data_IF_025570214030
#
_entry.id   IF_025570214030
#
_cell.length_a   1.000
_cell.length_b   1.000
_cell.length_c   1.000
_cell.angle_alpha   90.00
_cell.angle_beta   90.00
_cell.angle_gamma   90.00
#
_symmetry.space_group_name_H-M   'P 1'
#
loop_
_entity.id
_entity.type
_entity.pdbx_description
1 polymer ?
#
# COMPACT_ATOMS: atom_id res chain seq x y z
N UNK A 1 36.99 -25.52 42.50
CA UNK A 1 37.06 -25.06 40.75
C UNK A 1 35.66 -24.83 40.08
N UNK A 2 35.54 -23.13 39.89
CA UNK A 2 34.88 -22.78 38.92
C UNK A 2 35.72 -21.58 38.11
N UNK A 3 36.22 -22.16 37.21
CA UNK A 3 36.88 -20.70 36.00
C UNK A 3 35.95 -19.97 35.61
N UNK A 4 36.13 -18.66 35.69
CA UNK A 4 35.09 -17.43 35.10
C UNK A 4 34.77 -17.44 33.78
N UNK A 5 33.81 -17.45 33.25
CA UNK A 5 33.47 -16.76 32.07
C UNK A 5 33.43 -15.25 31.71
N UNK A 6 34.19 -14.77 31.65
CA UNK A 6 34.51 -13.40 31.26
C UNK A 6 33.78 -12.94 29.79
N UNK A 7 32.50 -12.34 29.74
CA UNK A 7 32.11 -12.02 28.43
C UNK A 7 33.00 -11.64 27.76
N UNK A 8 33.46 -11.58 26.71
CA UNK A 8 34.04 -10.69 25.82
C UNK A 8 32.92 -9.50 25.18
N UNK A 9 32.71 -8.59 26.06
CA UNK A 9 32.43 -7.19 25.28
C UNK A 9 33.26 -7.01 24.13
N UNK A 10 32.49 -7.00 23.09
CA UNK A 10 33.63 -6.20 21.71
C UNK A 10 33.44 -4.80 22.01
N UNK A 11 35.23 -4.95 22.13
CA UNK A 11 34.85 -3.04 22.38
C UNK A 11 34.91 -2.24 21.10
N UNK A 12 34.47 -0.83 21.15
CA UNK A 12 33.61 -0.53 19.83
C UNK A 12 35.09 0.42 19.03
N UNK A 13 36.06 -0.41 18.93
CA UNK A 13 36.87 0.70 18.45
C UNK A 13 36.89 2.28 17.46
N UNK A 14 37.07 3.09 18.02
CA UNK A 14 36.48 4.22 16.97
C UNK A 14 38.14 4.03 15.49
N UNK A 15 37.55 4.19 14.65
CA UNK A 15 38.94 4.60 13.48
C UNK A 15 39.63 5.45 13.70
N UNK A 16 40.67 5.83 13.44
CA UNK A 16 41.90 6.67 13.65
C UNK A 16 41.61 7.80 12.02
N UNK A 17 41.51 8.76 12.34
CA UNK A 17 41.70 9.63 11.45
C UNK A 17 42.17 9.50 9.84
N UNK A 18 43.35 8.67 9.50
CA UNK A 18 44.23 8.36 8.76
C UNK A 18 43.04 7.25 8.28
N UNK A 19 43.01 6.35 8.88
CA UNK A 19 41.95 5.26 8.05
C UNK A 19 40.18 5.53 8.06
N UNK A 20 39.49 6.74 8.52
CA UNK A 20 38.73 7.59 7.65
C UNK A 20 38.99 8.20 6.45
N UNK A 21 40.27 8.87 6.24
CA UNK A 21 40.60 8.82 4.97
C UNK A 21 40.14 7.78 4.04
N UNK A 22 41.64 6.74 4.15
CA UNK A 22 41.96 5.44 3.61
C UNK A 22 40.40 4.53 3.04
N UNK A 23 39.60 4.72 3.82
CA UNK A 23 38.67 3.82 3.57
C UNK A 23 37.39 4.70 2.40
N UNK A 24 37.80 6.12 2.26
CA UNK A 24 36.82 6.68 0.81
C UNK A 24 35.67 6.90 1.47
N UNK A 25 35.16 8.03 1.02
CA UNK A 25 33.67 8.31 1.32
C UNK A 25 32.82 7.00 0.30
N UNK A 26 33.20 5.41 1.14
CA UNK A 26 31.75 4.60 1.29
C UNK A 26 30.87 4.73 1.96
N UNK A 27 30.21 5.66 1.92
CA UNK A 27 28.68 5.91 2.23
C UNK A 27 27.97 4.68 1.57
N UNK A 28 28.36 3.70 2.41
CA UNK A 28 27.11 2.82 1.85
C UNK A 28 25.63 3.14 2.11
N UNK A 29 25.13 3.15 0.75
CA UNK A 29 23.94 3.34 0.50
C UNK A 29 22.79 3.28 1.59
N UNK A 30 22.54 4.38 2.39
CA UNK A 30 21.40 4.37 3.52
C UNK A 30 20.24 3.61 3.30
N UNK A 31 20.14 2.62 4.18
CA UNK A 31 18.51 1.58 3.56
C UNK A 31 17.32 2.19 2.90
N UNK A 32 17.16 2.22 1.62
CA UNK A 32 16.04 2.39 1.02
C UNK A 32 14.68 2.41 1.74
N UNK A 33 14.65 1.70 2.69
CA UNK A 33 13.40 1.53 3.89
C UNK A 33 13.03 2.51 4.57
N UNK A 34 14.40 3.39 4.64
CA UNK A 34 14.36 4.23 6.15
C UNK A 34 14.18 5.81 5.65
N UNK A 35 12.56 5.90 5.54
CA UNK A 35 12.00 7.14 4.78
C UNK A 35 12.18 8.78 5.07
N UNK A 36 12.47 8.38 6.22
CA UNK A 36 12.74 9.67 7.26
C UNK A 36 13.75 9.99 7.13
N UNK A 37 14.61 9.60 7.03
CA UNK A 37 16.09 9.60 6.87
C UNK A 37 16.82 9.87 5.35
N UNK A 38 15.74 9.31 4.70
CA UNK A 38 15.58 9.96 2.87
C UNK A 38 15.33 11.58 3.07
N UNK A 39 14.28 11.37 3.58
CA UNK A 39 13.53 13.03 3.80
C UNK A 39 14.81 14.04 3.99
N UNK A 40 15.50 13.93 5.24
CA UNK A 40 16.38 14.56 5.38
C UNK A 40 17.02 14.92 4.67
N UNK A 41 18.04 13.89 3.97
CA UNK A 41 19.02 13.95 2.84
C UNK A 41 18.29 14.78 1.45
N UNK A 42 16.84 14.81 1.19
CA UNK A 42 15.97 15.52 0.30
C UNK A 42 15.95 16.98 0.63
N UNK A 43 15.64 17.06 1.90
CA UNK A 43 15.45 18.77 2.39
C UNK A 43 17.01 19.01 2.77
N UNK A 44 18.03 18.29 2.97
CA UNK A 44 19.64 18.77 2.79
C UNK A 44 19.99 19.47 1.39
N UNK A 45 19.44 19.05 -0.08
CA UNK A 45 19.63 19.22 -0.98
C UNK A 45 19.01 20.77 -1.46
N UNK A 46 17.84 21.13 -0.81
CA UNK A 46 17.91 22.61 -0.67
C UNK A 46 18.15 23.48 0.11
N UNK A 47 18.84 22.76 1.38
CA UNK A 47 19.19 24.02 2.47
C UNK A 47 20.76 23.75 2.68
N UNK A 48 21.79 23.17 1.70
CA UNK A 48 22.95 22.96 2.22
C UNK A 48 23.77 22.49 0.74
N UNK A 49 24.46 23.37 0.77
CA UNK A 49 25.22 23.17 -0.54
C UNK A 49 26.36 21.66 -0.35
N UNK A 50 26.44 20.96 -1.41
CA UNK A 50 26.95 19.28 -1.35
C UNK A 50 28.79 19.77 -1.12
N UNK A 51 29.09 19.53 -0.34
CA UNK A 51 31.03 19.35 -0.20
C UNK A 51 31.60 18.49 -0.98
N UNK A 52 30.85 17.21 -1.74
CA UNK A 52 31.46 15.89 -2.21
C UNK A 52 30.29 15.68 -3.19
N UNK A 53 30.91 15.41 -4.22
CA UNK A 53 30.44 14.72 -5.44
C UNK A 53 29.62 13.52 -5.17
N UNK A 54 29.98 12.91 -4.30
CA UNK A 54 29.04 11.28 -3.71
C UNK A 54 28.20 11.81 -3.08
N UNK A 55 27.88 13.01 -1.97
CA UNK A 55 27.20 13.46 -1.20
C UNK A 55 26.15 14.27 -2.53
N UNK A 56 26.34 15.03 -2.84
CA UNK A 56 25.58 14.93 -4.58
C UNK A 56 24.56 14.45 -4.93
N UNK A 57 25.45 13.32 -5.18
CA UNK A 57 24.92 12.33 -5.98
C UNK A 57 23.13 11.31 -5.05
N UNK A 58 24.06 11.91 -3.91
CA UNK A 58 23.20 10.79 -2.95
C UNK A 58 21.98 11.57 -2.97
N UNK A 59 22.06 13.03 -2.49
CA UNK A 59 21.15 13.60 -2.29
C UNK A 59 19.79 13.52 -3.58
N UNK A 60 20.62 13.60 -4.77
CA UNK A 60 19.67 13.49 -5.96
C UNK A 60 19.23 12.66 -6.22
N UNK A 61 19.33 11.46 -5.95
CA UNK A 61 18.74 10.24 -5.82
C UNK A 61 17.49 10.28 -4.85
N UNK A 62 17.49 10.97 -3.61
CA UNK A 62 16.62 11.04 -2.92
C UNK A 62 15.19 11.84 -3.16
N UNK A 63 16.13 13.02 -3.88
CA UNK A 63 15.14 14.30 -4.11
C UNK A 63 14.15 13.02 -5.31
N UNK A 64 14.75 12.18 -6.58
CA UNK A 64 14.12 11.50 -7.49
C UNK A 64 13.10 10.82 -6.78
N UNK A 65 13.62 10.14 -5.83
CA UNK A 65 12.33 9.24 -4.90
C UNK A 65 11.11 9.96 -4.81
N UNK A 66 11.62 10.88 -3.62
CA UNK A 66 10.30 11.95 -3.68
C UNK A 66 9.45 12.19 -5.24
N UNK A 67 9.95 12.65 -5.89
CA UNK A 67 9.61 13.77 -7.23
C UNK A 67 8.26 12.32 -7.26
N UNK A 68 8.99 11.05 -7.65
CA UNK A 68 8.62 10.10 -8.48
C UNK A 68 7.26 9.56 -7.08
N UNK A 69 7.58 9.24 -6.63
CA UNK A 69 5.99 8.86 -5.40
C UNK A 69 4.99 10.15 -5.58
N UNK A 70 6.16 11.29 -5.27
CA UNK A 70 5.14 12.58 -5.16
C UNK A 70 4.12 12.71 -6.31
N UNK A 71 4.66 12.60 -7.37
CA UNK A 71 3.93 12.72 -8.94
C UNK A 71 2.73 12.10 -9.05
N UNK A 72 3.85 10.63 -8.99
CA UNK A 72 2.66 9.62 -9.21
C UNK A 72 1.35 9.53 -7.70
N UNK A 73 1.90 9.86 -6.82
CA UNK A 73 0.47 9.87 -5.57
C UNK A 73 -0.52 11.03 -5.77
N UNK A 74 -0.05 12.29 -6.17
CA UNK A 74 -0.85 13.25 -6.25
C UNK A 74 -1.80 13.17 -7.83
N UNK A 75 -0.99 12.31 -8.75
CA UNK A 75 -2.22 12.38 -9.66
C UNK A 75 -2.86 11.49 -9.59
N UNK A 76 -2.87 9.88 -8.40
CA UNK A 76 -3.49 9.14 -8.61
C UNK A 76 -4.57 9.44 -7.77
N UNK A 77 -4.38 10.69 -6.27
CA UNK A 77 -5.27 11.11 -5.79
C UNK A 77 -6.08 12.54 -6.32
N UNK A 78 -5.64 12.99 -7.21
CA UNK A 78 -6.53 14.09 -8.14
C UNK A 78 -7.72 12.87 -9.09
N UNK A 79 -7.25 12.04 -9.73
CA UNK A 79 -7.94 10.82 -10.41
C UNK A 79 -8.85 10.30 -9.38
N UNK A 80 -8.84 10.42 -8.36
CA UNK A 80 -9.86 9.55 -7.01
C UNK A 80 -10.60 10.41 -7.49
N UNK A 81 -10.48 11.84 -6.61
CA UNK A 81 -11.51 13.23 -6.45
C UNK A 81 -11.95 13.49 -7.78
N UNK A 82 -11.26 13.37 -9.00
CA UNK A 82 -11.99 13.79 -10.16
C UNK A 82 -11.43 12.81 -11.33
N UNK A 83 -12.91 12.22 -11.32
CA UNK A 83 -12.54 11.09 -11.95
C UNK A 83 -12.75 10.72 -13.44
N UNK A 84 -12.07 10.36 -14.37
CA UNK A 84 -12.25 10.89 -15.78
C UNK A 84 -13.59 10.66 -16.23
N UNK A 85 -13.97 10.83 -17.33
CA UNK A 85 -15.13 10.94 -17.88
C UNK A 85 -15.50 9.74 -18.58
N UNK A 86 -14.97 8.45 -17.99
CA UNK A 86 -15.11 7.36 -18.95
C UNK A 86 -16.28 6.43 -18.34
N UNK A 87 -16.68 5.35 -18.78
CA UNK A 87 -17.43 4.56 -18.11
C UNK A 87 -16.81 3.24 -17.66
N UNK A 88 -15.38 3.32 -17.66
CA UNK A 88 -14.86 2.24 -17.17
C UNK A 88 -14.83 2.77 -15.54
N UNK A 89 -14.55 4.19 -15.26
CA UNK A 89 -14.24 4.44 -13.77
C UNK A 89 -15.64 3.91 -13.27
N UNK A 90 -16.60 4.37 -13.63
CA UNK A 90 -18.11 4.36 -13.28
C UNK A 90 -18.06 2.59 -12.71
N UNK A 91 -17.56 1.46 -13.51
CA UNK A 91 -17.79 0.33 -12.95
C UNK A 91 -16.72 -0.16 -12.11
N UNK A 92 -15.50 0.10 -12.30
CA UNK A 92 -14.26 -0.13 -11.57
C UNK A 92 -14.02 0.86 -10.86
N UNK A 93 -14.10 1.72 -10.45
CA UNK A 93 -13.54 3.14 -10.07
C UNK A 93 -13.17 2.45 -8.56
N UNK A 94 -12.32 3.09 -7.54
CA UNK A 94 -11.62 2.92 -6.58
C UNK A 94 -12.34 3.10 -5.46
N UNK A 95 -13.84 4.26 -5.82
CA UNK A 95 -15.23 3.92 -4.94
C UNK A 95 -16.50 3.20 -4.71
N UNK A 96 -16.05 1.99 -5.81
CA UNK A 96 -16.72 1.14 -5.89
C UNK A 96 -15.93 -0.42 -4.90
N UNK A 97 -14.83 -0.28 -5.32
CA UNK A 97 -14.01 -1.84 -4.50
C UNK A 97 -14.59 -1.97 -3.02
N UNK A 98 -14.58 -0.83 -2.24
CA UNK A 98 -14.91 -0.67 -0.65
C UNK A 98 -16.35 -1.62 -0.72
N UNK A 99 -17.31 -1.13 -1.29
CA UNK A 99 -18.54 -2.23 -1.05
C UNK A 99 -18.64 -3.50 -1.50
N UNK A 100 -18.10 -3.56 -2.74
CA UNK A 100 -18.08 -4.91 -3.16
C UNK A 100 -17.05 -5.98 -2.02
N UNK A 101 -15.94 -5.40 -1.62
CA UNK A 101 -15.08 -5.92 -1.06
C UNK A 101 -15.78 -6.14 0.57
N UNK A 102 -16.40 -5.33 0.79
CA UNK A 102 -17.21 -5.67 2.19
C UNK A 102 -18.18 -6.92 2.16
N UNK A 103 -19.05 -6.67 0.86
CA UNK A 103 -19.82 -7.86 0.39
C UNK A 103 -18.75 -9.16 0.57
N UNK A 104 -17.78 -9.32 0.45
CA UNK A 104 -17.12 -10.47 0.02
C UNK A 104 -17.38 -11.20 1.72
N UNK A 105 -16.91 -10.00 2.40
CA UNK A 105 -16.54 -10.33 3.89
C UNK A 105 -18.10 -11.04 4.37
N UNK A 106 -18.94 -9.97 4.01
CA UNK A 106 -20.73 -10.05 4.87
C UNK A 106 -21.04 -10.80 4.08
N UNK A 107 -21.50 -12.44 4.14
CA UNK A 107 -22.21 -12.77 3.24
C UNK A 107 -23.39 -12.48 3.41
N UNK A 108 -23.75 -12.35 2.46
CA UNK A 108 -25.07 -11.93 2.22
C UNK A 108 -26.17 -13.08 2.44
N UNK A 109 -27.02 -13.03 3.35
CA UNK A 109 -27.99 -14.02 4.00
C UNK A 109 -29.16 -14.48 2.57
N UNK A 110 -28.66 -14.27 0.99
CA UNK A 110 -28.87 -14.95 0.10
C UNK A 110 -29.16 -16.41 0.28
N UNK A 111 -30.08 -16.93 0.98
CA UNK A 111 -30.30 -18.33 1.08
C UNK A 111 -30.26 -18.68 -0.87
N UNK A 112 -29.51 -19.96 -0.87
CA UNK A 112 -29.41 -20.46 -2.08
C UNK A 112 -30.73 -21.59 -2.19
N UNK A 113 -31.07 -21.64 -1.18
CA UNK A 113 -32.62 -22.96 -0.73
C UNK A 113 -33.54 -21.47 -0.74
N UNK A 114 -34.48 -21.39 -1.44
CA UNK A 114 -36.02 -21.26 -1.45
C UNK A 114 -36.55 -21.18 -0.21
N UNK A 115 -36.40 -20.72 0.74
CA UNK A 115 -37.43 -21.66 1.73
C UNK A 115 -39.11 -20.65 1.74
N UNK A 116 -39.64 -20.14 0.60
CA UNK A 116 -40.64 -20.20 -0.02
C UNK A 116 -40.88 -20.34 -1.21
N UNK A 117 -41.66 -20.81 -1.97
CA UNK A 117 -41.58 -21.39 -3.41
C UNK A 117 -41.94 -20.42 -4.22
N UNK A 118 -41.29 -20.26 -5.16
CA UNK A 118 -41.60 -18.94 -6.16
C UNK A 118 -43.18 -18.97 -6.71
N UNK A 119 -43.15 -17.73 -5.98
CA UNK A 119 -44.61 -17.56 -6.14
C UNK A 119 -44.40 -16.85 -7.62
N UNK A 120 -45.17 -17.28 -8.95
CA UNK A 120 -45.04 -16.91 -10.51
C UNK A 120 -46.32 -15.97 -10.48
N UNK A 121 -46.39 -14.20 -10.67
CA UNK A 121 -47.46 -13.81 -10.72
C UNK A 121 -47.98 -13.23 -9.66
N UNK A 122 -47.79 -13.67 -8.71
CA UNK A 122 -48.37 -13.20 -7.09
C UNK A 122 -49.21 -14.50 -6.72
N UNK A 123 -49.66 -15.47 -7.21
CA UNK A 123 -50.11 -16.84 -6.79
C UNK A 123 -49.78 -17.94 -6.15
N UNK A 124 -49.79 -18.36 -5.30
CA UNK A 124 -49.35 -19.42 -4.94
C UNK A 124 -49.07 -21.04 -6.21
N UNK A 125 -48.00 -21.63 -5.89
CA UNK A 125 -48.14 -22.49 -6.63
C UNK A 125 -49.48 -23.44 -6.52
N UNK A 126 -49.80 -24.03 -5.11
CA UNK A 126 -50.86 -24.64 -4.74
C UNK A 126 -52.18 -23.98 -5.17
N UNK A 127 -52.62 -22.80 -5.16
CA UNK A 127 -53.66 -21.93 -5.66
C UNK A 127 -53.75 -22.09 -6.94
N UNK A 128 -52.37 -22.27 -7.98
CA UNK A 128 -52.75 -22.20 -9.24
C UNK A 128 -53.00 -23.29 -9.95
N UNK A 129 -52.26 -24.75 -8.96
CA UNK A 129 -53.28 -25.89 -9.46
C UNK A 129 -55.08 -25.93 -9.14
N UNK A 130 -55.07 -25.67 -8.01
CA UNK A 130 -56.91 -25.68 -7.54
C UNK A 130 -57.68 -25.14 -8.87
N UNK A 131 -57.09 -24.00 -9.53
CA UNK A 131 -57.96 -23.06 -10.85
C UNK A 131 -57.82 -23.81 -11.79
N UNK A 132 -56.94 -25.03 -12.14
CA UNK A 132 -56.47 -25.89 -13.08
C UNK A 132 -57.83 -26.86 -13.19
N UNK A 133 -58.07 -27.23 -11.88
CA UNK A 133 -58.85 -28.36 -11.92
C UNK A 133 -60.53 -27.80 -11.94
N UNK A 134 -60.55 -27.03 -11.71
CA UNK A 134 -62.47 -25.73 -12.15
C UNK A 134 -62.49 -25.56 -13.11
N UNK A 135 -61.56 -26.05 -14.29
CA UNK A 135 -61.89 -25.60 -15.40
C UNK A 135 -62.23 -26.81 -16.33
N UNK A 136 -62.23 -28.14 -15.59
CA UNK A 136 -62.53 -29.20 -16.40
C UNK A 136 -64.16 -29.72 -16.10
#
# INVERSE_FOLDING_TARGET
MMLGQFARRALKVRPNAIQSRALGTAKRGKDILDVNSTMQTAQRFFTNPALTYVEFKYQCDAVRFFAFWGLTGLLTLDLIVRPLKSSYFCQWGPTWWPSNLVSLFYADTCDVFLQKPPTFAGTSPGEAASDLSKLK
#
